data_IF_488493280767
#
_entry.id   IF_488493280767
#
_cell.length_a   1.000
_cell.length_b   1.000
_cell.length_c   1.000
_cell.angle_alpha   90.00
_cell.angle_beta   90.00
_cell.angle_gamma   90.00
#
_symmetry.space_group_name_H-M   'P 1'
#
loop_
_entity.id
_entity.type
_entity.pdbx_description
1 polymer ?
#
# COMPACT_ATOMS: atom_id res chain seq x y z
N UNK A 1 8.64 2.13 -20.12
CA UNK A 1 7.22 1.22 -19.76
C UNK A 1 6.61 1.48 -18.72
N UNK A 2 5.17 1.35 -18.82
CA UNK A 2 4.55 1.79 -16.99
C UNK A 2 4.24 0.31 -16.67
N UNK A 3 4.72 -0.19 -15.18
CA UNK A 3 3.99 -1.11 -14.86
C UNK A 3 2.82 -1.53 -14.40
N UNK A 4 2.25 -2.10 -14.62
CA UNK A 4 0.63 -2.37 -13.42
C UNK A 4 0.58 -2.94 -12.37
N UNK A 5 -0.22 -1.32 -11.56
CA UNK A 5 -0.56 -1.74 -10.57
C UNK A 5 -1.85 -2.61 -10.36
N UNK A 6 -1.96 -3.13 -9.53
CA UNK A 6 -2.74 -4.22 -9.10
C UNK A 6 -3.00 -4.70 -7.62
N UNK A 7 -3.64 -4.38 -7.60
CA UNK A 7 -4.44 -4.54 -5.72
C UNK A 7 -4.78 -5.57 -5.36
N UNK A 8 -4.14 -5.98 -4.59
CA UNK A 8 -4.91 -7.31 -3.51
C UNK A 8 -5.72 -7.64 -3.02
N UNK A 9 -6.57 -8.20 -2.92
CA UNK A 9 -8.02 -7.99 -2.17
C UNK A 9 -7.95 -8.07 -0.59
N UNK A 10 -7.01 -8.22 -0.02
CA UNK A 10 -6.71 -7.52 1.66
C UNK A 10 -6.24 -6.42 1.08
N UNK A 11 -5.47 -5.78 0.62
CA UNK A 11 -5.49 -4.02 0.57
C UNK A 11 -6.45 -3.09 -0.16
N UNK A 12 -7.18 -3.63 -0.69
CA UNK A 12 -8.65 -2.90 -1.06
C UNK A 12 -9.69 -3.10 0.05
N UNK A 13 -9.31 -3.77 0.91
CA UNK A 13 -10.05 -4.14 2.34
C UNK A 13 -9.64 -3.21 3.26
N UNK A 14 -8.14 -3.07 3.36
CA UNK A 14 -7.17 -2.42 4.67
C UNK A 14 -7.44 -1.27 4.06
N UNK A 15 -7.69 -0.91 2.78
CA UNK A 15 -7.72 0.76 2.30
C UNK A 15 -9.41 1.18 2.46
N UNK A 16 -10.70 0.13 2.37
CA UNK A 16 -11.36 0.79 2.56
C UNK A 16 -11.97 0.91 4.36
N UNK A 17 -11.15 -0.57 5.29
CA UNK A 17 -11.15 0.10 6.49
C UNK A 17 -10.83 1.55 7.03
N UNK A 18 -9.67 1.82 6.68
CA UNK A 18 -9.09 3.15 6.59
C UNK A 18 -9.90 4.29 6.38
N UNK A 19 -10.11 4.21 5.48
CA UNK A 19 -11.14 5.34 5.23
C UNK A 19 -12.12 5.53 5.75
N UNK A 20 -13.05 4.35 6.14
CA UNK A 20 -14.19 4.41 7.04
C UNK A 20 -14.02 4.75 8.32
N UNK A 21 -12.79 4.75 9.24
CA UNK A 21 -12.45 4.80 10.51
C UNK A 21 -12.02 6.75 10.49
N UNK A 22 -11.12 7.16 9.43
CA UNK A 22 -11.12 8.57 9.69
C UNK A 22 -12.63 8.95 9.16
N UNK A 23 -13.66 8.43 8.44
CA UNK A 23 -14.78 9.11 7.99
C UNK A 23 -15.94 9.31 9.21
N UNK A 24 -15.47 8.51 10.03
CA UNK A 24 -16.38 8.53 11.20
C UNK A 24 -16.20 10.06 12.09
N UNK A 25 -15.29 10.53 11.43
CA UNK A 25 -14.67 12.07 12.61
C UNK A 25 -14.48 13.05 11.47
N UNK A 26 -14.18 12.71 10.15
CA UNK A 26 -13.94 13.83 9.31
C UNK A 26 -14.20 12.93 7.91
N UNK A 27 -15.07 13.61 7.10
CA UNK A 27 -15.39 12.76 5.76
C UNK A 27 -14.13 12.97 4.46
N UNK A 28 -13.91 14.64 4.50
CA UNK A 28 -13.09 15.05 3.95
C UNK A 28 -12.07 14.93 3.79
N UNK A 29 -11.36 14.78 5.11
CA UNK A 29 -10.02 14.19 5.52
C UNK A 29 -9.80 12.31 4.97
N UNK A 30 -11.41 11.73 5.60
CA UNK A 30 -10.51 10.42 4.66
C UNK A 30 -10.99 10.53 3.24
N UNK A 31 -11.83 11.33 2.49
CA UNK A 31 -11.80 11.21 0.92
C UNK A 31 -9.83 11.79 0.87
N UNK A 32 -9.49 12.29 0.99
CA UNK A 32 -7.97 13.16 1.10
C UNK A 32 -7.32 11.85 1.42
N UNK A 33 -7.33 11.50 1.96
CA UNK A 33 -6.25 10.04 2.98
C UNK A 33 -6.50 9.19 1.55
N UNK A 34 -7.68 8.39 1.36
CA UNK A 34 -8.06 7.30 0.48
C UNK A 34 -7.02 7.75 -0.87
N UNK A 35 -7.79 9.12 -1.10
CA UNK A 35 -6.86 9.59 -2.85
C UNK A 35 -5.72 9.79 -2.51
N UNK A 36 -4.62 9.88 -1.56
CA UNK A 36 -3.29 10.19 -1.32
C UNK A 36 -2.54 8.88 -1.51
N UNK A 37 -3.50 7.47 -0.94
CA UNK A 37 -2.81 6.48 -0.45
C UNK A 37 -2.94 5.54 -2.05
N UNK A 38 -4.35 5.78 -2.34
CA UNK A 38 -4.14 5.47 -4.15
C UNK A 38 -2.97 6.20 -4.94
N UNK A 39 -3.03 7.28 -4.91
CA UNK A 39 -1.86 8.26 -5.86
C UNK A 39 -0.71 7.49 -5.38
N UNK A 40 -0.11 7.61 -4.24
CA UNK A 40 1.23 6.90 -3.77
C UNK A 40 1.20 5.36 -4.44
N UNK A 41 0.28 4.65 -4.20
CA UNK A 41 0.63 2.99 -4.72
C UNK A 41 0.28 3.18 -6.54
N UNK A 42 0.03 3.82 -6.90
CA UNK A 42 -0.35 3.86 -8.68
C UNK A 42 0.88 4.71 -9.13
N UNK A 43 1.94 5.84 -8.29
CA UNK A 43 2.90 6.11 -8.95
C UNK A 43 4.09 4.57 -8.95
N UNK A 44 3.76 3.76 -8.15
CA UNK A 44 4.97 2.64 -8.61
C UNK A 44 4.91 1.99 -10.08
N UNK A 45 3.83 2.36 -10.90
CA UNK A 45 3.91 2.30 -12.00
C UNK A 45 4.82 3.00 -13.01
N UNK A 46 5.81 4.15 -12.46
CA UNK A 46 6.56 4.26 -13.14
C UNK A 46 7.94 4.25 -12.30
N UNK A 47 7.96 4.23 -11.07
CA UNK A 47 9.20 3.80 -10.49
C UNK A 47 8.53 2.78 -9.11
N UNK A 48 8.68 1.56 -9.78
CA UNK A 48 8.19 0.04 -8.71
C UNK A 48 9.51 0.18 -8.08
N UNK A 49 10.55 0.69 -7.75
CA UNK A 49 11.66 0.50 -6.33
C UNK A 49 11.52 1.45 -5.63
N UNK A 50 11.02 1.99 -5.73
CA UNK A 50 11.11 3.51 -5.22
C UNK A 50 10.63 3.15 -3.23
N UNK A 51 10.26 2.10 -3.24
CA UNK A 51 10.14 1.78 -2.06
C UNK A 51 11.53 1.06 -1.32
N UNK A 52 11.21 0.78 0.30
CA UNK A 52 12.72 -0.34 0.80
C UNK A 52 12.07 -1.56 0.82
N UNK A 53 13.16 -2.24 0.95
CA UNK A 53 13.12 -3.18 1.21
C UNK A 53 12.63 -3.69 2.53
N UNK A 54 11.56 -4.73 2.91
CA UNK A 54 11.16 -4.97 3.88
C UNK A 54 12.14 -6.10 4.75
N UNK A 55 12.43 -6.10 5.87
CA UNK A 55 13.97 -6.66 6.62
C UNK A 55 12.49 -8.43 7.14
N UNK A 56 13.05 -9.69 6.64
CA UNK A 56 13.02 -10.74 6.92
C UNK A 56 11.84 -10.86 6.16
N UNK A 57 11.43 -10.18 5.14
CA UNK A 57 10.30 -10.70 3.70
C UNK A 57 11.39 -10.31 2.58
N UNK A 58 11.68 -11.50 2.36
CA UNK A 58 12.30 -11.76 0.90
C UNK A 58 11.73 -10.87 -0.43
N UNK A 59 11.70 -9.75 -1.14
CA UNK A 59 10.68 -9.91 -2.43
C UNK A 59 9.58 -8.73 -2.19
N UNK A 60 9.81 -8.50 -0.53
CA UNK A 60 8.28 -7.64 -0.29
C UNK A 60 8.99 -6.06 -0.01
N UNK A 61 8.90 -5.03 -0.28
CA UNK A 61 8.93 -3.81 -0.28
C UNK A 61 8.03 -2.66 0.41
N UNK A 62 8.17 -1.81 0.91
CA UNK A 62 7.17 -1.23 1.72
C UNK A 62 7.72 0.42 1.24
N UNK A 63 6.65 1.29 0.42
CA UNK A 63 6.14 2.92 0.89
C UNK A 63 5.90 3.19 1.80
N UNK A 64 6.59 4.83 2.63
CA UNK A 64 6.02 5.26 3.40
C UNK A 64 4.95 6.31 3.34
N UNK A 65 3.72 5.95 3.91
CA UNK A 65 2.61 7.53 3.63
C UNK A 65 2.74 7.14 5.06
N UNK A 66 2.80 8.29 5.89
CA UNK A 66 3.30 8.73 7.02
C UNK A 66 1.52 8.70 7.55
N UNK A 67 0.62 8.04 8.93
CA UNK A 67 1.31 7.13 9.78
C UNK A 67 1.42 5.69 9.06
N UNK A 68 0.79 5.91 7.50
CA UNK A 68 0.95 4.58 7.10
C UNK A 68 2.30 4.29 6.13
N UNK A 69 1.98 2.85 5.74
CA UNK A 69 2.63 1.88 5.15
C UNK A 69 2.24 1.11 3.87
N UNK A 70 2.46 1.21 2.60
CA UNK A 70 2.25 0.68 1.80
C UNK A 70 3.27 -0.61 1.33
N UNK A 71 2.56 -1.73 1.65
CA UNK A 71 3.71 -2.87 1.39
C UNK A 71 3.08 -3.39 -0.12
N UNK A 72 4.19 -3.90 -1.11
CA UNK A 72 3.95 -4.38 -2.63
C UNK A 72 5.57 -5.21 -2.59
N UNK A 73 5.22 -5.99 -4.15
CA UNK A 73 5.79 -6.88 -4.49
C UNK A 73 5.91 -6.44 -5.78
N UNK A 74 7.13 -6.48 -6.36
CA UNK A 74 7.20 -6.27 -7.71
C UNK A 74 7.78 -7.43 -8.57
N UNK A 75 6.72 -7.67 -9.36
CA UNK A 75 7.04 -8.98 -10.63
C UNK A 75 7.71 -8.05 -12.10
N UNK A 76 9.20 -8.29 -12.06
CA UNK A 76 9.70 -7.25 -13.28
C UNK A 76 9.43 -7.86 -14.60
N UNK A 77 9.52 -9.48 -14.38
CA UNK A 77 8.91 -10.69 -15.77
C UNK A 77 7.39 -9.87 -16.19
N UNK A 78 7.37 -9.37 -15.56
CA UNK A 78 5.03 -9.68 -15.46
C UNK A 78 5.10 -8.22 -15.76
N UNK A 79 5.86 -7.21 -15.36
CA UNK A 79 5.94 -5.45 -15.40
C UNK A 79 4.86 -5.46 -14.53
N UNK A 80 4.51 -6.30 -13.64
CA UNK A 80 3.33 -5.87 -12.64
C UNK A 80 3.95 -5.41 -11.18
N UNK A 81 3.69 -4.59 -10.15
CA UNK A 81 3.21 -4.12 -8.81
C UNK A 81 1.94 -4.95 -8.04
N UNK A 82 2.21 -6.00 -7.18
CA UNK A 82 0.85 -6.41 -6.41
C UNK A 82 1.12 -5.49 -5.11
N UNK A 83 -0.01 -4.56 -4.70
CA UNK A 83 -0.14 -3.76 -3.71
C UNK A 83 -0.71 -5.07 -2.85
N UNK A 84 0.17 -5.60 -1.58
CA UNK A 84 -0.37 -6.49 -1.35
C UNK A 84 -1.12 -5.84 0.13
N UNK A 85 -0.71 -4.66 0.88
CA UNK A 85 -1.39 -4.49 1.70
C UNK A 85 -1.23 -2.81 2.27
N UNK A 86 -2.51 -1.80 2.73
CA UNK A 86 -2.12 -0.73 3.46
C UNK A 86 -2.31 -0.80 5.19
N UNK A 87 -1.47 -0.19 5.84
CA UNK A 87 -0.48 -0.82 7.03
C UNK A 87 -0.27 0.43 7.87
N UNK A 88 -1.53 0.85 9.16
CA UNK A 88 -0.87 1.53 10.05
C UNK A 88 0.65 1.34 10.85
N UNK A 89 1.50 2.35 10.62
CA UNK A 89 2.70 1.91 11.34
C UNK A 89 2.52 1.97 12.68
N UNK A 90 1.48 2.01 13.53
CA UNK A 90 1.59 1.93 15.16
C UNK A 90 1.46 0.63 15.04
N UNK A 91 0.62 -0.31 14.02
CA UNK A 91 0.11 -2.11 14.38
C UNK A 91 1.38 -2.86 14.38
N UNK A 92 1.89 -3.43 15.37
CA UNK A 92 2.75 -4.68 15.25
C UNK A 92 2.86 -4.79 13.77
N UNK A 93 3.96 -5.17 12.96
CA UNK A 93 3.93 -5.70 11.45
C UNK A 93 4.09 -7.37 11.41
N UNK A 94 4.32 -8.09 13.21
CA UNK A 94 5.14 -9.05 13.10
C UNK A 94 3.47 -10.12 12.86
N UNK A 95 2.11 -9.39 13.01
CA UNK A 95 1.05 -9.47 13.14
C UNK A 95 0.74 -9.81 11.08
N UNK A 96 1.46 -8.96 10.12
CA UNK A 96 1.14 -8.98 9.10
C UNK A 96 1.16 -10.05 8.29
N UNK A 97 -0.20 -10.03 7.31
CA UNK A 97 -0.47 -11.18 6.93
C UNK A 97 -0.61 -10.68 5.46
N UNK A 98 0.39 -11.08 4.30
CA UNK A 98 0.36 -10.45 3.20
C UNK A 98 -0.43 -11.27 1.88
N UNK A 99 -0.55 -12.13 2.38
CA UNK A 99 -1.80 -13.36 1.31
C UNK A 99 -2.97 -13.89 2.36
#
# INVERSE_FOLDING_TARGET
MDFKVIFQPLALDDLEGIVRHVAEKDLQAANRLGTSLLDQAESLAQVPDRGSNVRRRPGVKKLVRAPYLIFYRVDHARRCVDVLRFWHGAQNPRGLRLE
#
